data_IF_637141619877
#
_entry.id   IF_637141619877
#
_cell.length_a   1.000
_cell.length_b   1.000
_cell.length_c   1.000
_cell.angle_alpha   90.00
_cell.angle_beta   90.00
_cell.angle_gamma   90.00
#
_symmetry.space_group_name_H-M   'P 1'
#
loop_
_entity.id
_entity.type
_entity.pdbx_description
1 polymer ?
#
# COMPACT_ATOMS: atom_id res chain seq x y z
N UNK A 1 -18.26 28.01 2.57
CA UNK A 1 -18.82 27.42 0.94
C UNK A 1 -17.92 26.84 0.72
N UNK A 2 -17.12 25.64 0.89
CA UNK A 2 -16.18 24.76 0.11
C UNK A 2 -16.44 24.62 -0.73
N UNK A 3 -15.31 25.07 -2.16
CA UNK A 3 -15.28 24.08 -3.62
C UNK A 3 -14.34 22.64 -3.55
N UNK A 4 -14.89 21.95 -2.87
CA UNK A 4 -14.68 20.89 -3.23
C UNK A 4 -15.56 20.62 -4.61
N UNK A 5 -14.71 20.82 -5.52
CA UNK A 5 -14.79 21.15 -6.79
C UNK A 5 -15.64 20.00 -7.21
N UNK A 6 -16.80 20.24 -8.01
CA UNK A 6 -17.95 19.78 -8.97
C UNK A 6 -17.61 18.33 -9.05
N UNK A 7 -16.51 17.67 -9.61
CA UNK A 7 -15.57 16.96 -10.07
C UNK A 7 -15.84 15.19 -8.74
N UNK A 8 -15.84 16.09 -7.30
CA UNK A 8 -15.70 15.33 -6.11
C UNK A 8 -16.83 15.06 -5.59
N UNK A 9 -17.93 15.76 -6.18
CA UNK A 9 -19.02 15.76 -6.14
C UNK A 9 -19.65 14.38 -7.25
N UNK A 10 -19.52 14.19 -8.59
CA UNK A 10 -19.99 13.94 -9.32
C UNK A 10 -19.07 12.41 -9.34
N UNK A 11 -17.88 12.12 -8.61
CA UNK A 11 -17.41 11.14 -7.81
C UNK A 11 -18.15 10.03 -6.84
N UNK A 12 -18.50 10.97 -6.11
CA UNK A 12 -19.32 10.36 -5.05
C UNK A 12 -20.77 9.85 -5.32
N UNK A 13 -20.91 10.80 -6.28
CA UNK A 13 -22.80 10.18 -6.60
C UNK A 13 -22.34 8.81 -7.02
N UNK A 14 -21.04 8.88 -8.50
CA UNK A 14 -21.01 7.56 -9.29
C UNK A 14 -20.91 6.51 -8.36
N UNK A 15 -19.94 6.70 -6.64
CA UNK A 15 -19.65 5.74 -5.38
C UNK A 15 -20.97 5.13 -4.79
N UNK A 16 -22.06 6.06 -4.61
CA UNK A 16 -23.23 5.45 -4.46
C UNK A 16 -24.05 4.64 -5.29
N UNK A 17 -23.58 4.42 -6.57
CA UNK A 17 -24.51 3.34 -7.04
C UNK A 17 -24.12 2.01 -6.73
N UNK A 18 -25.15 1.30 -6.23
CA UNK A 18 -25.55 -0.03 -5.06
C UNK A 18 -24.70 -0.81 -6.18
N UNK A 19 -23.77 -1.43 -6.41
CA UNK A 19 -23.68 -2.85 -7.28
C UNK A 19 -24.61 -4.01 -6.74
N UNK A 20 -24.98 -4.70 -7.42
CA UNK A 20 -25.87 -5.64 -7.47
C UNK A 20 -25.05 -6.82 -7.71
N UNK A 21 -24.78 -7.72 -6.10
CA UNK A 21 -23.89 -8.83 -6.40
C UNK A 21 -24.17 -10.14 -8.40
N UNK A 22 -22.80 -10.55 -8.21
CA UNK A 22 -22.88 -11.03 -9.69
C UNK A 22 -23.64 -12.65 -9.67
N UNK A 23 -24.43 -13.20 -9.97
CA UNK A 23 -25.63 -14.02 -9.73
C UNK A 23 -25.11 -14.95 -10.96
N UNK A 24 -23.97 -15.87 -10.60
CA UNK A 24 -23.79 -17.03 -12.23
C UNK A 24 -25.10 -18.03 -12.59
N UNK A 25 -25.20 -17.86 -13.86
CA UNK A 25 -26.29 -18.40 -14.73
C UNK A 25 -25.71 -19.66 -15.52
N UNK A 26 -24.48 -19.73 -15.72
CA UNK A 26 -23.80 -20.45 -16.87
C UNK A 26 -23.40 -21.61 -16.41
N UNK A 27 -23.62 -22.89 -16.70
CA UNK A 27 -22.68 -24.09 -16.31
C UNK A 27 -21.53 -24.27 -17.78
N UNK A 28 -21.49 -23.40 -18.19
CA UNK A 28 -20.32 -23.37 -19.51
C UNK A 28 -19.02 -23.06 -18.81
N UNK A 29 -18.05 -24.22 -19.27
CA UNK A 29 -16.51 -24.49 -19.00
C UNK A 29 -15.91 -22.69 -18.99
N UNK A 30 -14.99 -22.18 -18.01
CA UNK A 30 -14.79 -20.88 -17.80
C UNK A 30 -13.89 -20.51 -19.22
N UNK A 31 -13.06 -21.16 -19.97
CA UNK A 31 -12.17 -21.41 -21.05
C UNK A 31 -12.82 -21.00 -21.93
N UNK A 32 -14.41 -21.67 -21.87
CA UNK A 32 -14.88 -21.34 -23.58
C UNK A 32 -15.44 -19.86 -23.53
N UNK A 33 -15.87 -19.17 -21.90
CA UNK A 33 -16.93 -17.62 -21.50
C UNK A 33 -15.55 -17.13 -21.93
N UNK A 34 -14.33 -17.25 -21.48
CA UNK A 34 -12.90 -16.61 -22.13
C UNK A 34 -12.80 -16.43 -23.31
N UNK A 35 -13.05 -17.10 -24.34
CA UNK A 35 -12.56 -17.24 -25.52
C UNK A 35 -14.04 -16.51 -26.34
N UNK A 36 -15.19 -16.92 -25.76
CA UNK A 36 -16.74 -16.10 -25.81
C UNK A 36 -16.27 -14.54 -25.60
N UNK A 37 -15.74 -14.09 -24.60
CA UNK A 37 -15.43 -12.54 -24.07
C UNK A 37 -14.71 -11.88 -24.94
N UNK A 38 -13.66 -12.42 -25.65
CA UNK A 38 -12.67 -12.22 -26.34
C UNK A 38 -13.43 -11.96 -27.89
N UNK A 39 -14.02 -13.00 -28.45
CA UNK A 39 -14.59 -13.08 -29.61
C UNK A 39 -15.58 -12.20 -29.85
N UNK A 40 -16.53 -11.18 -28.95
CA UNK A 40 -17.77 -11.25 -28.95
C UNK A 40 -17.41 -9.21 -29.35
N UNK A 41 -18.82 -8.96 -29.92
CA UNK A 41 -18.84 -7.82 -30.29
C UNK A 41 -19.82 -6.96 -29.78
N UNK A 42 -20.62 -7.11 -29.16
CA UNK A 42 -21.68 -6.52 -28.57
C UNK A 42 -21.56 -6.07 -26.58
N UNK A 43 -21.73 -5.11 -27.11
CA UNK A 43 -21.59 -4.43 -25.25
C UNK A 43 -22.57 -5.45 -24.02
N UNK A 44 -23.71 -5.31 -24.26
CA UNK A 44 -24.43 -5.87 -23.18
C UNK A 44 -24.53 -7.24 -22.97
N UNK A 45 -24.21 -7.63 -24.63
CA UNK A 45 -23.64 -9.78 -24.27
C UNK A 45 -22.32 -9.67 -23.62
N UNK A 46 -21.17 -9.21 -23.67
CA UNK A 46 -20.12 -8.81 -23.02
C UNK A 46 -20.36 -8.58 -21.43
N UNK A 47 -20.75 -7.63 -20.87
CA UNK A 47 -20.90 -7.38 -19.36
C UNK A 47 -22.00 -8.20 -18.71
N UNK A 48 -22.56 -9.22 -19.31
CA UNK A 48 -23.35 -10.47 -18.62
C UNK A 48 -22.21 -11.63 -18.39
N UNK A 49 -21.16 -11.57 -19.66
CA UNK A 49 -20.58 -12.82 -20.05
C UNK A 49 -19.57 -12.82 -18.73
N UNK A 50 -18.79 -11.49 -18.73
CA UNK A 50 -17.80 -10.82 -17.68
C UNK A 50 -18.56 -11.08 -16.92
N UNK A 51 -20.04 -10.93 -16.26
CA UNK A 51 -20.07 -11.20 -14.45
C UNK A 51 -20.36 -12.56 -14.62
N UNK A 52 -20.47 -13.56 -15.62
CA UNK A 52 -20.51 -15.06 -15.20
C UNK A 52 -19.42 -15.36 -14.80
N UNK A 53 -18.33 -15.11 -15.64
CA UNK A 53 -16.98 -15.35 -15.37
C UNK A 53 -16.46 -15.42 -14.31
N UNK A 54 -16.31 -13.95 -13.79
CA UNK A 54 -16.18 -13.56 -12.69
C UNK A 54 -17.05 -14.02 -11.46
N UNK A 55 -18.10 -14.53 -10.99
CA UNK A 55 -18.93 -14.97 -10.53
C UNK A 55 -18.35 -16.67 -10.50
N UNK A 56 -17.79 -17.46 -11.98
CA UNK A 56 -17.80 -18.62 -11.82
C UNK A 56 -16.39 -19.16 -11.23
N UNK A 57 -15.52 -18.08 -11.70
CA UNK A 57 -14.06 -17.96 -10.83
C UNK A 57 -13.93 -17.86 -9.11
N UNK A 58 -15.22 -17.20 -8.57
CA UNK A 58 -15.06 -17.01 -7.54
C UNK A 58 -15.52 -17.84 -6.74
N UNK A 59 -16.07 -19.13 -7.22
CA UNK A 59 -16.40 -20.60 -7.07
C UNK A 59 -15.31 -21.32 -6.89
N UNK A 60 -14.39 -20.99 -7.66
CA UNK A 60 -12.95 -22.23 -7.51
C UNK A 60 -12.37 -22.58 -6.69
N UNK A 61 -11.93 -23.53 -6.58
CA UNK A 61 -11.06 -24.44 -5.45
C UNK A 61 -9.36 -23.83 -5.76
N UNK A 62 -8.43 -24.17 -5.02
CA UNK A 62 -7.53 -23.65 -5.44
C UNK A 62 -6.62 -24.05 -6.72
N UNK A 63 -7.60 -25.63 -6.81
CA UNK A 63 -6.99 -26.56 -7.77
C UNK A 63 -7.49 -25.81 -9.27
N UNK A 64 -9.10 -25.39 -9.37
CA UNK A 64 -9.41 -24.78 -10.30
C UNK A 64 -8.61 -23.32 -10.32
N UNK A 65 -8.19 -22.56 -9.89
CA UNK A 65 -7.65 -21.16 -9.46
C UNK A 65 -6.54 -21.13 -10.26
N UNK A 66 -5.66 -22.99 -10.21
CA UNK A 66 -4.28 -22.45 -10.46
C UNK A 66 -4.30 -23.18 -11.78
N UNK A 67 -5.50 -24.10 -12.21
CA UNK A 67 -5.61 -24.10 -13.82
C UNK A 67 -5.98 -22.90 -14.52
N UNK A 68 -6.47 -22.07 -13.90
CA UNK A 68 -7.20 -20.77 -14.96
C UNK A 68 -6.40 -19.85 -15.12
N UNK A 69 -5.44 -19.65 -13.70
CA UNK A 69 -3.84 -18.96 -14.24
C UNK A 69 -3.51 -19.36 -15.11
N UNK A 70 -3.04 -20.83 -15.44
CA UNK A 70 -2.21 -21.53 -16.15
C UNK A 70 -2.85 -21.31 -17.79
N UNK A 71 -3.91 -21.23 -17.55
CA UNK A 71 -4.54 -21.15 -18.60
C UNK A 71 -4.48 -19.60 -19.59
N UNK A 72 -4.59 -18.52 -18.66
CA UNK A 72 -3.96 -17.18 -18.91
C UNK A 72 -2.32 -17.51 -19.46
N UNK A 73 -1.43 -17.77 -18.60
CA UNK A 73 -0.59 -18.09 -19.15
C UNK A 73 0.39 -18.27 -20.27
N UNK A 74 -0.06 -19.43 -20.90
CA UNK A 74 -0.34 -20.30 -22.11
C UNK A 74 -1.32 -19.68 -22.93
N UNK A 75 -2.57 -19.63 -23.17
CA UNK A 75 -3.50 -19.88 -23.95
C UNK A 75 -3.57 -18.11 -24.61
N UNK A 76 -3.38 -17.41 -23.30
CA UNK A 76 -3.56 -15.93 -23.46
C UNK A 76 -2.44 -15.02 -23.92
N UNK A 77 -1.08 -15.63 -23.75
CA UNK A 77 0.06 -14.80 -24.38
C UNK A 77 0.07 -14.52 -25.62
N UNK A 78 1.09 -13.07 -25.86
CA UNK A 78 1.64 -13.20 -26.41
C UNK A 78 2.49 -14.58 -27.92
N UNK A 79 2.29 -14.50 -28.91
CA UNK A 79 3.01 -15.35 -30.30
C UNK A 79 4.21 -14.79 -30.26
N UNK A 80 5.37 -15.76 -30.09
CA UNK A 80 7.00 -14.82 -30.21
C UNK A 80 7.05 -14.36 -31.47
N UNK A 81 6.39 -15.48 -32.44
CA UNK A 81 6.94 -15.64 -33.95
C UNK A 81 6.26 -13.71 -34.30
N UNK A 82 5.06 -14.18 -34.79
CA UNK A 82 4.11 -12.83 -34.70
C UNK A 82 4.51 -11.41 -34.30
N UNK A 83 5.33 -11.45 -32.96
CA UNK A 83 6.18 -10.35 -32.28
C UNK A 83 7.60 -9.72 -33.40
N UNK A 84 8.30 -11.09 -33.27
CA UNK A 84 8.96 -11.01 -34.06
C UNK A 84 9.25 -10.49 -35.48
N UNK A 85 8.29 -11.25 -36.19
CA UNK A 85 8.15 -10.94 -37.50
C UNK A 85 7.32 -9.22 -37.54
N UNK A 86 6.39 -9.02 -36.71
CA UNK A 86 6.21 -7.70 -36.76
C UNK A 86 6.91 -6.72 -36.42
N UNK A 87 8.09 -6.83 -35.11
CA UNK A 87 9.10 -5.71 -35.36
C UNK A 87 10.18 -5.80 -36.36
N UNK A 88 10.45 -6.65 -36.94
CA UNK A 88 11.28 -6.79 -38.42
C UNK A 88 10.91 -5.55 -39.04
N UNK A 89 9.49 -5.51 -39.74
CA UNK A 89 8.92 -4.87 -40.47
C UNK A 89 8.84 -3.48 -40.02
N UNK A 90 8.68 -3.13 -38.72
CA UNK A 90 8.59 -2.09 -38.50
C UNK A 90 9.80 -1.44 -38.39
N UNK A 91 10.85 -2.04 -38.17
CA UNK A 91 12.11 -2.01 -38.49
C UNK A 91 12.64 -1.18 -40.50
N UNK A 92 12.52 -1.93 -40.76
CA UNK A 92 11.95 -2.09 -42.53
C UNK A 92 11.22 -0.57 -42.90
N UNK A 93 10.14 -0.25 -42.13
CA UNK A 93 9.32 1.04 -43.07
C UNK A 93 8.75 2.33 -41.99
N UNK A 94 9.20 1.26 -40.54
CA UNK A 94 9.29 2.64 -39.69
C UNK A 94 7.79 3.65 -40.31
N UNK A 95 6.46 2.90 -40.40
CA UNK A 95 5.16 3.72 -40.68
C UNK A 95 4.40 3.36 -39.31
N UNK A 96 3.31 4.33 -39.44
CA UNK A 96 2.47 4.52 -38.19
C UNK A 96 1.62 2.71 -38.38
N UNK A 97 1.04 2.04 -39.63
CA UNK A 97 0.62 0.82 -39.73
C UNK A 97 1.50 -0.29 -39.30
N UNK A 98 3.21 0.07 -39.83
CA UNK A 98 3.85 -0.88 -39.61
C UNK A 98 4.08 -0.88 -37.75
N UNK A 99 4.19 -0.23 -36.97
CA UNK A 99 4.31 0.16 -35.30
C UNK A 99 3.20 0.10 -35.10
N UNK A 100 1.63 0.12 -35.61
CA UNK A 100 0.44 -0.42 -35.11
C UNK A 100 0.49 -1.91 -35.09
N UNK A 101 0.77 -2.76 -35.94
CA UNK A 101 0.90 -3.94 -36.12
C UNK A 101 2.00 -4.90 -34.85
N UNK A 102 3.17 -4.02 -34.81
CA UNK A 102 4.04 -4.02 -33.88
C UNK A 102 3.20 -4.63 -32.18
N UNK A 103 2.48 -2.99 -32.32
CA UNK A 103 1.60 -2.86 -30.45
C UNK A 103 0.91 -3.83 -30.73
N UNK A 104 0.16 -4.32 -31.85
CA UNK A 104 -0.75 -5.20 -31.51
C UNK A 104 -0.76 -6.73 -31.37
N UNK A 105 0.58 -7.38 -31.92
CA UNK A 105 0.88 -8.30 -31.96
C UNK A 105 1.99 -8.40 -29.78
N UNK A 106 2.48 -7.46 -29.71
CA UNK A 106 3.31 -7.47 -28.49
C UNK A 106 2.09 -7.17 -27.36
N UNK A 107 0.77 -6.95 -27.45
CA UNK A 107 -0.23 -7.13 -26.31
C UNK A 107 -0.68 -8.57 -25.79
N UNK A 108 -0.57 -8.84 -25.39
CA UNK A 108 -1.01 -10.31 -24.86
C UNK A 108 -2.84 -10.38 -24.55
N UNK A 109 -3.44 -11.26 -24.89
CA UNK A 109 -4.68 -11.70 -25.28
C UNK A 109 -5.32 -11.12 -23.42
N UNK A 110 -4.30 -11.61 -22.34
CA UNK A 110 -4.94 -11.30 -21.31
C UNK A 110 -5.38 -9.52 -21.00
N UNK A 111 -4.82 -8.91 -21.71
CA UNK A 111 -4.62 -7.48 -21.05
C UNK A 111 -5.82 -7.15 -21.69
N UNK A 112 -6.24 -7.65 -22.81
CA UNK A 112 -7.76 -7.33 -23.28
C UNK A 112 -9.18 -7.82 -22.64
N UNK A 113 -8.48 -9.40 -22.44
CA UNK A 113 -9.29 -10.46 -21.41
C UNK A 113 -9.89 -9.54 -19.67
N UNK A 114 -8.57 -8.75 -19.82
CA UNK A 114 -9.22 -8.42 -18.11
C UNK A 114 -9.70 -7.06 -18.11
N UNK A 115 -9.41 -6.03 -19.40
CA UNK A 115 -10.53 -5.07 -19.82
C UNK A 115 -11.67 -4.85 -19.91
N UNK A 116 -12.32 -6.66 -20.89
CA UNK A 116 -13.63 -6.82 -20.83
C UNK A 116 -14.15 -7.47 -20.14
N UNK A 117 -13.38 -8.29 -18.58
CA UNK A 117 -13.87 -8.12 -17.76
C UNK A 117 -14.38 -7.47 -16.54
N UNK A 118 -13.36 -5.94 -16.78
CA UNK A 118 -13.49 -4.98 -16.01
C UNK A 118 -15.09 -4.29 -16.72
N UNK A 119 -15.98 -4.57 -17.68
CA UNK A 119 -16.60 -4.13 -18.31
C UNK A 119 -18.16 -4.62 -17.15
N UNK A 120 -18.39 -5.66 -16.40
CA UNK A 120 -18.90 -6.04 -15.42
C UNK A 120 -19.05 -5.13 -14.27
N UNK A 121 -20.45 -4.73 -13.83
CA UNK A 121 -20.64 -3.99 -12.30
C UNK A 121 -19.88 -4.48 -11.19
N UNK A 122 -19.30 -3.87 -10.66
CA UNK A 122 -18.18 -4.22 -9.26
C UNK A 122 -16.77 -4.87 -10.00
N UNK A 123 -17.05 -4.76 -11.28
CA UNK A 123 -15.75 -5.79 -11.94
C UNK A 123 -14.35 -5.69 -11.50
N UNK A 124 -14.31 -4.47 -10.98
CA UNK A 124 -12.86 -3.67 -10.39
C UNK A 124 -12.19 -4.40 -9.17
N UNK A 125 -13.22 -4.65 -8.09
CA UNK A 125 -13.21 -5.25 -7.16
C UNK A 125 -12.69 -6.79 -7.01
N UNK A 126 -13.60 -7.80 -8.26
CA UNK A 126 -13.02 -8.86 -8.21
C UNK A 126 -12.04 -9.14 -8.91
N UNK A 127 -11.53 -8.52 -9.76
CA UNK A 127 -10.03 -8.38 -9.95
C UNK A 127 -9.12 -8.00 -9.30
N UNK A 128 -9.36 -7.30 -8.24
CA UNK A 128 -8.39 -7.06 -7.39
C UNK A 128 -7.95 -8.31 -6.78
N UNK A 129 -9.33 -8.74 -6.18
CA UNK A 129 -9.32 -10.39 -5.36
C UNK A 129 -8.80 -11.19 -6.29
N UNK A 130 -8.96 -11.53 -7.62
CA UNK A 130 -8.65 -12.46 -8.96
C UNK A 130 -7.17 -12.04 -8.78
N UNK A 131 -6.26 -11.30 -8.63
CA UNK A 131 -4.54 -10.76 -8.17
C UNK A 131 -4.13 -11.54 -7.35
N UNK A 132 -5.01 -11.07 -5.76
CA UNK A 132 -4.54 -11.20 -4.81
C UNK A 132 -4.45 -12.84 -4.89
N UNK A 133 -5.33 -13.94 -5.44
CA UNK A 133 -4.87 -14.92 -5.24
C UNK A 133 -3.86 -15.32 -6.32
N UNK A 134 -3.68 -15.10 -7.32
CA UNK A 134 -2.60 -15.07 -7.88
C UNK A 134 -0.88 -14.54 -7.53
N UNK A 135 -1.19 -13.50 -6.42
CA UNK A 135 0.42 -13.23 -5.83
C UNK A 135 0.67 -14.30 -4.92
N UNK A 136 -0.19 -14.85 -4.23
CA UNK A 136 -0.19 -16.20 -3.34
C UNK A 136 0.44 -17.16 -4.12
N UNK A 137 0.08 -17.41 -4.91
CA UNK A 137 0.37 -18.61 -6.23
C UNK A 137 1.70 -18.58 -6.58
N UNK A 138 2.48 -17.27 -7.01
CA UNK A 138 3.51 -16.69 -7.38
C UNK A 138 4.90 -17.53 -6.18
N UNK A 139 4.78 -17.73 -5.11
CA UNK A 139 6.16 -18.27 -4.39
C UNK A 139 6.05 -19.29 -5.39
N UNK A 140 5.21 -20.56 -5.33
CA UNK A 140 4.94 -21.93 -6.04
C UNK A 140 4.94 -22.43 -7.35
N UNK A 141 4.41 -20.90 -8.13
CA UNK A 141 4.06 -21.22 -9.66
C UNK A 141 4.93 -20.01 -10.47
N UNK A 142 6.08 -19.84 -10.35
CA UNK A 142 6.89 -18.21 -10.74
C UNK A 142 6.62 -18.17 -12.06
N UNK A 143 6.09 -19.46 -12.82
CA UNK A 143 6.09 -18.81 -14.52
C UNK A 143 4.70 -17.83 -14.74
N UNK A 144 3.70 -17.86 -13.91
CA UNK A 144 2.68 -17.08 -13.20
C UNK A 144 3.05 -15.88 -13.63
N UNK A 145 4.19 -15.65 -12.84
CA UNK A 145 4.83 -13.44 -12.69
C UNK A 145 3.96 -12.77 -14.38
N UNK A 146 4.22 -13.51 -15.68
CA UNK A 146 3.99 -13.00 -16.73
C UNK A 146 2.48 -12.62 -16.84
N UNK A 147 1.87 -13.13 -15.85
CA UNK A 147 0.48 -13.00 -15.95
C UNK A 147 0.39 -11.15 -14.86
N UNK A 148 0.98 -11.34 -13.40
CA UNK A 148 1.27 -10.32 -12.67
C UNK A 148 1.35 -8.71 -13.19
N UNK A 149 2.42 -9.14 -14.44
CA UNK A 149 2.88 -7.99 -15.43
C UNK A 149 1.35 -7.68 -15.90
N UNK A 150 0.84 -7.67 -16.38
CA UNK A 150 -0.32 -7.31 -17.65
C UNK A 150 -1.61 -6.81 -16.29
N UNK A 151 -1.78 -7.47 -15.19
CA UNK A 151 -2.84 -7.42 -13.75
C UNK A 151 -1.76 -5.66 -13.55
N UNK A 152 -0.58 -5.35 -12.89
CA UNK A 152 0.12 -4.65 -12.94
C UNK A 152 -0.05 -2.90 -13.72
N UNK A 153 0.05 -3.97 -14.93
CA UNK A 153 0.17 -2.36 -16.19
C UNK A 153 -1.37 -2.17 -16.39
N UNK A 154 -2.18 -3.01 -15.77
CA UNK A 154 -3.94 -2.24 -16.00
C UNK A 154 -4.49 -1.94 -14.49
N UNK A 155 -4.06 -1.99 -13.67
CA UNK A 155 -4.45 -1.84 -12.29
C UNK A 155 -3.64 0.06 -12.47
N UNK A 156 -2.38 -0.09 -12.62
CA UNK A 156 -1.90 1.31 -12.86
C UNK A 156 -2.35 2.27 -13.94
N UNK A 157 -2.78 1.99 -14.53
CA UNK A 157 -4.42 3.04 -15.31
C UNK A 157 -5.36 3.33 -14.42
N UNK A 158 -5.86 2.36 -14.10
CA UNK A 158 -7.36 1.80 -13.44
C UNK A 158 -7.30 2.89 -12.43
N UNK A 159 -5.92 2.42 -11.31
CA UNK A 159 -6.28 3.19 -10.04
C UNK A 159 -5.36 4.50 -9.64
N UNK A 160 -5.61 5.19 -11.14
CA UNK A 160 -4.84 6.65 -11.23
C UNK A 160 -5.33 7.58 -10.19
N UNK A 161 -3.91 8.05 -9.51
CA UNK A 161 -4.02 9.16 -8.21
C UNK A 161 -5.21 10.21 -8.71
N UNK A 162 -5.27 10.73 -9.66
CA UNK A 162 -6.69 11.67 -10.04
C UNK A 162 -7.82 11.33 -9.47
N UNK A 163 -7.81 10.07 -9.33
CA UNK A 163 -9.81 9.75 -8.92
C UNK A 163 -9.41 9.43 -7.74
N UNK A 164 -8.46 9.25 -6.93
CA UNK A 164 -8.04 8.86 -5.61
C UNK A 164 -9.18 9.73 -4.29
N UNK A 165 -10.39 9.61 -3.62
CA UNK A 165 -10.99 10.73 -2.79
C UNK A 165 -10.75 10.77 -1.85
N UNK A 166 -9.99 11.30 -0.58
CA UNK A 166 -9.92 11.39 0.34
C UNK A 166 -10.79 11.56 0.93
N UNK A 167 -11.06 11.12 2.21
CA UNK A 167 -12.92 11.26 2.99
C UNK A 167 -11.86 11.03 4.71
N UNK A 168 -12.66 11.98 5.45
CA UNK A 168 -12.57 11.88 6.84
C UNK A 168 -13.56 10.53 7.35
N UNK A 169 -12.93 9.78 7.89
CA UNK A 169 -13.65 8.69 9.04
C UNK A 169 -13.97 9.17 9.88
N UNK A 170 -15.55 9.05 10.64
CA UNK A 170 -16.07 9.43 11.91
C UNK A 170 -16.76 8.19 12.46
N UNK A 171 -17.21 8.49 13.87
CA UNK A 171 -18.14 7.62 14.24
C UNK A 171 -19.40 7.81 13.36
N UNK A 172 -19.82 8.74 12.87
CA UNK A 172 -21.43 9.10 12.07
C UNK A 172 -20.85 8.37 10.94
N UNK A 173 -19.54 7.52 10.36
CA UNK A 173 -19.53 6.62 8.83
C UNK A 173 -20.46 5.98 8.79
N UNK A 174 -20.56 5.40 7.79
CA UNK A 174 -21.43 4.14 7.57
C UNK A 174 -20.81 3.11 7.75
N UNK A 175 -21.57 2.07 8.61
CA UNK A 175 -20.81 1.01 9.41
C UNK A 175 -20.12 -0.21 8.81
N UNK A 176 -20.25 -0.19 7.49
CA UNK A 176 -19.45 -0.84 6.26
C UNK A 176 -18.42 -0.57 6.01
N UNK A 177 -18.20 1.18 6.11
CA UNK A 177 -16.75 1.36 6.20
C UNK A 177 -16.02 1.40 7.37
N UNK A 178 -16.54 1.24 8.75
CA UNK A 178 -15.71 0.82 9.87
C UNK A 178 -15.45 -0.32 9.89
N UNK A 179 -16.53 -1.44 9.91
CA UNK A 179 -15.94 -2.83 9.51
C UNK A 179 -14.63 -3.16 8.78
N UNK A 180 -14.57 -2.60 7.50
CA UNK A 180 -13.45 -2.55 6.93
C UNK A 180 -12.35 -2.00 7.17
N UNK A 181 -12.43 -1.16 8.29
CA UNK A 181 -11.32 -0.33 8.75
C UNK A 181 -10.67 -1.37 9.95
N UNK A 182 -11.37 -2.35 10.79
CA UNK A 182 -11.36 -2.89 11.88
C UNK A 182 -10.62 -4.22 10.99
N UNK A 183 -11.36 -4.99 9.88
CA UNK A 183 -10.69 -5.92 9.15
C UNK A 183 -9.30 -5.66 8.78
N UNK A 184 -9.08 -4.69 8.34
CA UNK A 184 -7.78 -3.83 7.24
C UNK A 184 -6.81 -3.27 8.29
N UNK A 185 -6.94 -3.30 9.48
CA UNK A 185 -5.89 -2.60 10.16
C UNK A 185 -4.68 -3.89 10.15
N UNK A 186 -3.69 -3.02 9.54
CA UNK A 186 -2.57 -4.10 9.44
C UNK A 186 -1.10 -3.74 10.32
N UNK A 187 -1.45 -3.05 11.44
CA UNK A 187 -0.06 -2.24 12.22
C UNK A 187 -0.91 -2.39 13.77
N UNK A 188 -2.12 -1.74 14.44
CA UNK A 188 -1.94 -2.36 15.96
C UNK A 188 -3.66 -2.83 15.60
N UNK A 189 -3.42 -4.22 15.75
CA UNK A 189 -5.09 -4.62 15.42
C UNK A 189 -6.24 -4.26 16.16
N UNK A 190 -7.44 -4.03 15.68
CA UNK A 190 -8.47 -3.34 16.41
C UNK A 190 -9.47 -4.67 16.87
N UNK A 191 -9.49 -5.23 18.07
CA UNK A 191 -10.41 -6.17 18.32
C UNK A 191 -11.86 -6.03 18.64
N UNK A 192 -12.23 -4.73 18.39
CA UNK A 192 -13.74 -4.59 18.51
C UNK A 192 -13.89 -3.06 18.28
N UNK A 193 -15.01 -2.81 18.07
CA UNK A 193 -16.07 -1.65 18.19
C UNK A 193 -15.50 -0.59 18.64
N UNK A 194 -15.31 -1.00 19.94
CA UNK A 194 -15.05 -0.22 21.00
C UNK A 194 -13.21 0.56 21.20
N UNK A 195 -12.81 -0.58 20.84
CA UNK A 195 -11.10 -0.03 20.04
C UNK A 195 -11.39 0.89 18.89
N UNK A 196 -12.06 0.45 17.93
CA UNK A 196 -12.30 1.10 16.54
C UNK A 196 -12.85 2.83 17.35
N UNK A 197 -13.73 2.90 18.14
CA UNK A 197 -14.15 4.05 18.57
C UNK A 197 -13.41 4.73 19.24
N UNK A 198 -12.18 4.52 19.75
CA UNK A 198 -11.75 4.50 20.84
C UNK A 198 -10.26 5.89 19.85
N UNK A 199 -10.33 4.98 18.71
CA UNK A 199 -9.46 5.64 17.44
C UNK A 199 -9.87 6.68 16.40
N UNK A 200 -11.32 7.11 16.03
CA UNK A 200 -12.35 8.06 15.12
C UNK A 200 -12.99 9.04 16.11
N UNK A 201 -13.75 8.48 17.20
CA UNK A 201 -14.85 9.28 18.05
C UNK A 201 -13.48 10.36 18.63
N UNK A 202 -12.67 10.38 19.59
CA UNK A 202 -12.10 10.88 20.21
C UNK A 202 -11.48 12.44 19.48
N UNK A 203 -11.29 13.59 20.33
CA UNK A 203 -10.88 14.77 19.76
C UNK A 203 -9.95 15.06 18.94
N UNK A 204 -9.04 13.83 19.88
CA UNK A 204 -7.49 14.47 19.41
C UNK A 204 -7.31 12.76 18.77
N UNK A 205 -8.25 12.58 18.08
CA UNK A 205 -8.12 11.81 16.44
C UNK A 205 -8.60 11.83 15.82
N UNK A 206 -7.77 11.53 14.76
CA UNK A 206 -8.18 11.81 13.25
C UNK A 206 -7.88 10.36 12.43
N UNK A 207 -8.81 9.90 11.71
CA UNK A 207 -8.85 8.81 10.56
C UNK A 207 -9.11 9.25 9.49
N UNK A 208 -8.49 8.95 8.03
CA UNK A 208 -9.10 9.36 6.68
C UNK A 208 -9.00 8.17 6.26
N UNK A 209 -9.41 8.01 4.87
CA UNK A 209 -9.76 6.63 3.66
C UNK A 209 -9.28 7.28 2.30
N UNK A 210 -8.78 6.80 1.57
CA UNK A 210 -8.51 6.92 0.25
C UNK A 210 -9.44 6.30 -0.50
N UNK A 211 -10.21 6.62 -1.11
CA UNK A 211 -11.34 5.86 -1.92
C UNK A 211 -11.32 5.99 -3.44
N UNK A 212 -11.65 4.77 -3.94
CA UNK A 212 -11.77 5.10 -5.67
C UNK A 212 -12.85 4.64 -6.27
N UNK A 213 -13.58 5.53 -6.94
CA UNK A 213 -14.81 5.44 -7.78
C UNK A 213 -15.05 3.91 -8.03
N UNK A 214 -13.79 3.02 -8.33
CA UNK A 214 -14.80 2.08 -9.02
C UNK A 214 -14.82 0.85 -7.83
N UNK A 215 -14.15 1.35 -6.92
CA UNK A 215 -14.16 0.47 -5.51
C UNK A 215 -15.05 1.42 -4.07
N UNK A 216 -16.19 1.85 -4.10
CA UNK A 216 -16.71 2.88 -3.68
C UNK A 216 -16.79 2.42 -2.60
N UNK A 217 -17.02 1.18 -1.90
CA UNK A 217 -17.30 0.80 -0.46
C UNK A 217 -15.72 0.19 0.12
N UNK A 218 -14.99 0.24 -0.70
CA UNK A 218 -13.94 -0.30 -0.08
C UNK A 218 -12.46 0.94 0.10
N UNK A 219 -12.15 1.01 1.24
CA UNK A 219 -10.86 1.71 1.83
C UNK A 219 -9.91 1.47 0.80
N UNK A 220 -8.76 1.77 0.29
CA UNK A 220 -7.68 1.63 -0.38
C UNK A 220 -6.14 1.85 0.44
N UNK A 221 -6.58 2.52 1.25
CA UNK A 221 -5.31 3.41 1.79
C UNK A 221 -6.27 3.85 3.43
N UNK A 222 -6.08 3.64 4.71
CA UNK A 222 -6.35 4.55 5.49
C UNK A 222 -5.49 4.81 6.72
N UNK A 223 -5.62 5.80 7.36
CA UNK A 223 -4.67 6.53 7.69
C UNK A 223 -5.30 6.86 9.44
N UNK A 224 -4.43 6.37 10.29
CA UNK A 224 -4.87 7.32 11.55
C UNK A 224 -3.70 8.03 11.92
N UNK A 225 -4.34 9.29 12.52
CA UNK A 225 -3.60 10.19 13.50
C UNK A 225 -4.04 10.69 14.62
N UNK A 226 -2.47 10.99 15.43
CA UNK A 226 -3.64 11.25 16.66
C UNK A 226 -2.75 12.66 16.72
N UNK A 227 -3.80 13.78 17.79
CA UNK A 227 -3.35 14.87 17.86
C UNK A 227 -2.65 14.75 19.25
N UNK A 228 -1.08 15.30 19.12
CA UNK A 228 -0.21 15.39 20.65
C UNK A 228 0.30 16.24 21.05
N UNK A 229 0.77 16.86 22.27
CA UNK A 229 1.37 17.49 22.60
C UNK A 229 2.98 17.45 22.59
N UNK A 230 4.06 17.79 21.64
CA UNK A 230 4.89 17.25 21.47
C UNK A 230 5.03 15.55 20.66
N UNK A 231 6.37 15.48 20.04
CA UNK A 231 6.16 14.05 19.51
C UNK A 231 6.67 12.77 20.55
N UNK A 232 5.38 11.70 19.91
CA UNK A 232 5.26 10.69 20.79
C UNK A 232 6.57 9.89 20.64
N UNK A 233 6.90 9.00 21.51
CA UNK A 233 7.97 7.96 21.36
C UNK A 233 7.69 6.21 21.63
N UNK A 234 6.01 6.01 22.17
CA UNK A 234 5.83 4.85 22.39
C UNK A 234 4.17 4.86 22.02
N UNK A 235 3.62 3.74 21.03
CA UNK A 235 2.57 3.39 20.40
C UNK A 235 1.35 2.85 21.91
N UNK A 236 2.04 1.97 22.72
CA UNK A 236 1.44 1.98 23.97
C UNK A 236 1.20 3.07 24.70
N UNK A 237 1.45 4.16 25.06
CA UNK A 237 1.01 5.37 25.55
C UNK A 237 0.42 6.27 24.77
N UNK A 238 0.56 5.70 23.12
CA UNK A 238 -0.64 6.66 22.14
C UNK A 238 -2.16 5.67 22.53
N UNK A 239 -1.82 4.76 22.70
CA UNK A 239 -2.74 3.52 22.34
C UNK A 239 -3.84 3.35 24.02
N UNK A 240 -2.96 3.61 24.80
CA UNK A 240 -3.70 3.76 26.15
C UNK A 240 -4.99 3.68 26.02
N UNK A 241 -6.41 2.99 26.52
CA UNK A 241 -7.23 3.13 27.17
C UNK A 241 -7.74 4.00 28.12
N UNK A 242 -6.75 4.73 29.37
CA UNK A 242 -7.02 5.41 29.87
C UNK A 242 -6.60 6.42 29.86
N UNK A 243 -6.01 6.80 28.57
CA UNK A 243 -5.52 7.95 28.19
C UNK A 243 -5.93 9.52 28.13
N UNK A 244 -5.79 10.65 29.02
CA UNK A 244 -6.46 11.45 28.85
C UNK A 244 -6.82 12.41 27.38
N UNK A 245 -8.39 12.60 27.29
CA UNK A 245 -8.50 12.82 25.55
C UNK A 245 -7.79 14.23 25.65
N UNK A 246 -6.65 14.83 24.27
CA UNK A 246 -6.89 16.32 24.79
C UNK A 246 -7.64 17.37 23.91
N UNK A 247 -7.77 18.78 24.10
CA UNK A 247 -8.29 19.17 23.22
C UNK A 247 -7.69 19.49 22.26
N UNK A 248 -8.21 19.52 20.52
CA UNK A 248 -7.48 19.77 19.16
C UNK A 248 -6.70 21.29 19.79
N UNK A 249 -7.20 22.47 20.42
CA UNK A 249 -6.52 23.07 20.88
C UNK A 249 -5.31 23.09 20.87
N UNK A 250 -5.46 22.49 22.43
CA UNK A 250 -3.45 22.22 23.25
C UNK A 250 -2.83 21.21 22.30
N UNK A 251 -3.01 20.77 21.46
CA UNK A 251 -1.86 19.98 20.79
C UNK A 251 -0.80 20.97 19.72
N UNK A 252 -0.09 20.40 19.04
CA UNK A 252 0.87 21.10 18.08
C UNK A 252 1.45 20.03 17.09
N UNK A 253 1.26 18.64 17.31
CA UNK A 253 2.05 17.86 16.99
C UNK A 253 0.80 16.97 16.49
N UNK A 254 0.71 16.38 14.84
CA UNK A 254 0.24 15.77 14.19
C UNK A 254 1.09 14.10 14.17
N UNK A 255 0.55 13.19 14.72
CA UNK A 255 1.50 11.69 14.68
C UNK A 255 0.56 10.93 14.06
N UNK A 256 1.07 10.86 12.78
CA UNK A 256 0.70 9.28 11.39
C UNK A 256 1.18 8.26 12.19
N UNK A 257 0.24 7.81 13.08
CA UNK A 257 0.32 6.37 14.07
C UNK A 257 0.31 4.76 13.41
N UNK A 258 -1.02 4.72 12.50
CA UNK A 258 -1.31 3.48 11.32
C UNK A 258 -1.34 4.04 9.73
N UNK A 259 -0.33 3.60 8.87
CA UNK A 259 -1.26 3.63 7.11
C UNK A 259 -0.86 2.76 7.20
N UNK A 260 -2.11 2.10 6.75
CA UNK A 260 -2.46 0.35 6.13
C UNK A 260 -3.01 0.78 4.64
N UNK A 261 -2.11 -0.08 3.63
CA UNK A 261 -3.06 -0.45 2.34
C UNK A 261 -3.54 -2.05 2.51
N UNK A 262 -5.35 -1.20 2.18
CA UNK A 262 -6.00 -2.75 2.37
C UNK A 262 -6.31 -3.74 1.68
N UNK A 263 -5.69 -3.23 0.11
CA UNK A 263 -5.93 -4.30 -0.67
C UNK A 263 -4.37 -4.34 -1.62
N UNK A 264 -4.63 -6.05 -0.65
CA UNK A 264 -2.95 -7.12 -1.17
C UNK A 264 -3.28 -7.22 -2.83
N UNK A 265 -4.41 -7.25 -3.65
CA UNK A 265 -4.37 -7.21 -4.78
C UNK A 265 -3.54 -5.64 -5.83
N UNK A 266 -3.81 -4.82 -4.84
CA UNK A 266 -2.99 -3.62 -5.22
C UNK A 266 -1.25 -3.25 -4.92
N UNK A 267 -0.89 -4.84 -4.36
CA UNK A 267 0.37 -4.77 -3.58
C UNK A 267 1.32 -4.10 -5.10
N UNK A 268 2.16 -2.99 -5.19
CA UNK A 268 2.95 -3.21 -6.19
C UNK A 268 2.57 -1.33 -6.85
N UNK A 269 0.80 -1.38 -6.54
CA UNK A 269 0.42 -0.57 -7.32
C UNK A 269 0.66 0.96 -6.56
N UNK A 270 0.98 2.55 -7.47
CA UNK A 270 1.37 3.35 -6.73
C UNK A 270 0.26 4.32 -7.16
N UNK A 271 0.20 4.65 -5.35
CA UNK A 271 -1.15 6.04 -5.50
C UNK A 271 -0.88 7.10 -5.26
N UNK A 272 0.23 7.16 -6.24
CA UNK A 272 1.42 8.51 -6.13
C UNK A 272 1.77 8.97 -4.59
N UNK A 273 2.90 9.86 -4.55
CA UNK A 273 3.66 10.28 -3.71
C UNK A 273 3.30 11.65 -2.78
N UNK A 274 2.00 11.62 -2.49
CA UNK A 274 1.68 12.83 -1.55
C UNK A 274 0.22 12.60 -1.01
N UNK A 275 0.01 11.19 -0.65
CA UNK A 275 -0.89 10.69 0.16
C UNK A 275 -1.02 11.66 1.10
N UNK A 276 0.48 11.71 1.94
CA UNK A 276 0.32 12.10 3.57
C UNK A 276 0.28 13.80 3.37
N UNK A 277 1.17 14.29 2.18
CA UNK A 277 1.02 15.97 2.08
C UNK A 277 -0.74 16.09 1.66
N UNK A 278 -1.60 15.21 1.19
CA UNK A 278 -3.37 15.43 1.18
C UNK A 278 -3.82 15.69 2.36
N UNK A 279 -3.33 14.91 3.71
CA UNK A 279 -3.66 14.54 5.00
C UNK A 279 -3.31 15.67 5.97
N UNK A 280 -2.01 16.09 5.69
CA UNK A 280 -1.59 17.13 6.15
C UNK A 280 -1.80 18.49 5.74
N UNK A 281 -2.53 18.49 4.50
CA UNK A 281 -2.98 20.06 4.21
C UNK A 281 -4.54 20.31 4.59
N UNK A 282 -4.86 19.07 4.92
CA UNK A 282 -6.45 19.43 5.28
C UNK A 282 -6.41 19.23 7.07
N UNK A 283 -5.68 18.88 7.68
CA UNK A 283 -5.19 18.86 9.17
C UNK A 283 -4.84 20.24 9.19
N UNK A 284 -3.91 21.07 8.46
CA UNK A 284 -3.80 22.43 8.33
C UNK A 284 -4.41 23.33 8.30
N UNK A 285 -5.50 22.85 7.12
CA UNK A 285 -6.81 24.35 6.75
C UNK A 285 -7.46 23.44 8.55
N UNK A 286 -7.69 22.51 9.33
CA UNK A 286 -8.25 22.36 10.67
C UNK A 286 -7.82 22.89 11.31
N UNK A 287 -6.45 22.74 11.55
CA UNK A 287 -5.78 23.06 12.75
C UNK A 287 -4.25 23.54 12.48
N UNK A 288 -4.56 25.15 11.84
CA UNK A 288 -3.54 25.82 11.45
C UNK A 288 -2.38 26.24 12.84
N UNK A 289 -2.45 25.71 14.35
CA UNK A 289 -1.77 26.07 15.38
C UNK A 289 -0.85 24.51 15.13
N UNK A 290 -1.21 23.67 14.18
CA UNK A 290 -0.30 22.58 14.17
C UNK A 290 1.05 22.92 13.48
N UNK A 291 2.60 22.64 14.51
CA UNK A 291 3.60 22.58 13.45
C UNK A 291 4.48 21.32 13.44
N UNK A 292 4.05 20.59 14.24
CA UNK A 292 4.90 19.08 13.92
C UNK A 292 3.99 18.02 12.60
N UNK A 293 4.22 17.56 12.66
CA UNK A 293 3.76 16.37 10.95
C UNK A 293 4.90 15.25 11.03
N UNK A 294 4.37 14.20 11.95
CA UNK A 294 5.33 13.17 12.45
C UNK A 294 4.66 11.71 12.35
N UNK A 295 5.97 10.73 11.91
CA UNK A 295 4.71 9.43 12.25
C UNK A 295 5.45 9.15 13.17
N UNK A 296 4.58 7.75 13.59
CA UNK A 296 5.50 6.64 14.77
C UNK A 296 5.19 5.66 13.67
N UNK A 297 6.15 5.18 13.49
CA UNK A 297 6.37 3.69 11.93
C UNK A 297 7.21 2.52 12.75
N UNK A 298 6.44 1.28 12.59
CA UNK A 298 7.29 0.42 12.51
C UNK A 298 8.74 0.21 11.88
N UNK A 299 9.23 -0.98 11.68
CA UNK A 299 10.64 -0.98 11.49
C UNK A 299 10.99 -2.50 11.10
N UNK A 300 10.02 -2.71 10.28
CA UNK A 300 10.20 -4.36 9.93
C UNK A 300 10.92 -4.80 8.67
N UNK A 301 11.87 -5.71 9.78
CA UNK A 301 12.41 -6.45 8.88
C UNK A 301 14.41 -5.88 9.42
N UNK A 302 14.25 -4.98 10.55
CA UNK A 302 15.46 -5.03 11.52
C UNK A 302 16.57 -5.78 12.29
N UNK A 303 15.04 -7.02 12.66
CA UNK A 303 15.30 -8.14 13.10
C UNK A 303 16.08 -9.32 12.63
N UNK A 304 15.87 -9.38 11.04
CA UNK A 304 16.29 -10.29 10.43
C UNK A 304 17.17 -9.76 9.85
N UNK A 305 17.48 -8.55 9.45
CA UNK A 305 19.01 -7.48 9.15
C UNK A 305 20.00 -8.20 10.29
N UNK A 306 19.44 -7.80 11.67
CA UNK A 306 20.80 -7.64 12.83
C UNK A 306 20.82 -9.35 12.80
N UNK A 307 20.13 -10.60 11.80
CA UNK A 307 20.34 -12.05 12.70
C UNK A 307 21.35 -12.14 11.70
N UNK A 308 21.10 -11.34 10.24
CA UNK A 308 22.40 -11.44 9.36
C UNK A 308 23.68 -11.52 9.39
N UNK A 309 23.88 -10.18 10.45
CA UNK A 309 24.65 -9.74 10.71
C UNK A 309 25.70 -10.65 11.67
N UNK A 310 24.70 -11.53 12.79
CA UNK A 310 25.28 -11.89 13.50
C UNK A 310 25.69 -13.31 12.60
N UNK A 311 25.27 -13.74 11.85
CA UNK A 311 25.72 -14.99 11.24
C UNK A 311 27.12 -14.71 10.48
N UNK A 312 27.03 -13.16 10.20
CA UNK A 312 27.90 -13.20 9.50
C UNK A 312 29.72 -12.58 10.40
N UNK A 313 29.31 -12.60 11.73
CA UNK A 313 30.26 -12.51 13.14
C UNK A 313 29.99 -11.63 13.64
N UNK A 314 29.02 -10.96 13.33
CA UNK A 314 29.10 -8.98 14.24
C UNK A 314 28.44 -9.52 15.40
N UNK A 315 29.34 -9.59 16.33
CA UNK A 315 28.85 -10.00 18.03
C UNK A 315 28.29 -9.00 18.76
N UNK A 316 28.28 -7.40 17.93
CA UNK A 316 27.26 -6.35 18.52
C UNK A 316 25.99 -7.10 18.39
N UNK A 317 25.21 -7.46 17.17
CA UNK A 317 24.25 -7.74 16.64
C UNK A 317 23.87 -8.31 17.36
N UNK A 318 24.39 -10.09 17.85
CA UNK A 318 23.98 -10.67 18.74
C UNK A 318 23.32 -10.67 19.91
N UNK A 319 24.92 -9.55 20.50
CA UNK A 319 24.01 -9.38 21.99
C UNK A 319 23.12 -8.45 21.61
N UNK A 320 22.68 -7.61 20.99
CA UNK A 320 21.83 -6.75 20.65
C UNK A 320 20.48 -7.79 20.55
N UNK A 321 20.55 -8.63 19.96
CA UNK A 321 19.01 -9.36 19.95
C UNK A 321 19.07 -10.26 21.32
N UNK A 322 19.71 -10.43 21.95
CA UNK A 322 19.96 -11.48 22.87
C UNK A 322 19.42 -10.18 24.56
N UNK A 323 19.69 -8.95 23.99
CA UNK A 323 19.79 -8.26 25.37
C UNK A 323 18.34 -7.67 25.76
N UNK A 324 18.10 -7.31 27.09
CA UNK A 324 16.76 -6.77 27.25
C UNK A 324 16.68 -5.49 27.27
N UNK A 325 16.43 -4.82 26.16
CA UNK A 325 15.95 -3.61 26.14
C UNK A 325 15.41 -2.23 26.71
N UNK A 326 14.35 -3.40 28.17
CA UNK A 326 13.62 -2.53 28.88
C UNK A 326 14.25 -2.12 30.03
N UNK A 327 15.34 -2.98 30.62
CA UNK A 327 15.84 -2.60 31.56
C UNK A 327 17.42 -1.92 31.36
N UNK A 328 17.66 -1.65 30.61
CA UNK A 328 19.07 -1.97 30.20
C UNK A 328 18.69 -0.41 29.17
N UNK A 329 19.87 0.61 29.26
CA UNK A 329 19.83 2.07 28.74
C UNK A 329 20.92 1.80 27.89
N UNK A 330 21.83 0.91 27.92
CA UNK A 330 23.26 0.68 26.88
C UNK A 330 22.65 -0.23 25.89
N UNK A 331 21.83 -1.08 25.80
CA UNK A 331 21.37 -2.18 25.00
C UNK A 331 19.96 -1.12 24.43
N UNK A 332 19.19 -0.41 24.90
CA UNK A 332 18.24 0.79 24.51
C UNK A 332 19.33 1.81 22.73
N UNK A 333 20.44 1.71 23.79
CA UNK A 333 21.21 2.85 22.85
C UNK A 333 21.53 2.19 21.79
N UNK A 334 21.80 0.80 22.03
CA UNK A 334 22.46 -0.08 20.93
C UNK A 334 21.55 -0.43 19.37
N UNK A 335 20.44 -0.65 20.01
CA UNK A 335 19.17 -1.19 19.38
C UNK A 335 18.96 0.11 18.60
N UNK A 336 19.19 1.38 18.80
CA UNK A 336 18.36 2.49 18.48
C UNK A 336 19.90 3.17 17.00
N UNK A 337 21.04 2.63 17.36
CA UNK A 337 21.85 2.54 16.78
C UNK A 337 21.98 1.79 15.53
N UNK A 338 21.55 0.66 15.88
CA UNK A 338 21.08 -0.54 14.49
C UNK A 338 20.37 0.12 13.92
N UNK A 339 19.32 0.42 14.30
CA UNK A 339 18.02 1.05 13.88
C UNK A 339 18.51 2.11 12.67
N UNK A 340 19.57 2.98 13.13
CA UNK A 340 20.15 3.64 12.88
C UNK A 340 20.68 3.79 11.18
N UNK A 341 21.44 2.45 11.46
CA UNK A 341 22.31 1.94 10.47
C UNK A 341 21.41 1.06 9.31
N UNK A 342 20.48 0.29 10.31
CA UNK A 342 19.63 -0.47 8.96
C UNK A 342 18.80 0.71 8.28
N UNK A 343 18.34 2.36 8.17
CA UNK A 343 17.04 2.70 8.11
C UNK A 343 17.90 3.68 6.98
N UNK A 344 19.16 3.86 7.18
CA UNK A 344 20.40 5.20 6.74
C UNK A 344 21.73 4.24 5.54
N UNK A 345 21.91 2.70 6.43
CA UNK A 345 22.95 2.34 4.94
C UNK A 345 22.56 1.00 4.78
N UNK A 346 21.42 0.15 5.09
CA UNK A 346 20.95 -0.97 4.11
C UNK A 346 20.50 -0.98 3.31
N UNK A 347 20.57 -1.58 2.36
CA UNK A 347 20.05 -1.07 0.93
C UNK A 347 19.55 -2.84 0.30
N UNK A 348 18.85 -2.98 -0.52
CA UNK A 348 17.85 -3.75 -1.06
C UNK A 348 19.08 -4.05 -2.46
N UNK A 349 18.71 -5.60 -3.20
CA UNK A 349 19.53 -5.34 -4.32
C UNK A 349 19.38 -4.30 -5.47
N UNK A 350 18.61 -3.61 -5.68
CA UNK A 350 18.13 -2.40 -6.27
C UNK A 350 18.69 -0.55 -5.81
N UNK A 351 19.48 -1.01 -4.79
CA UNK A 351 20.18 0.00 -3.90
C UNK A 351 19.30 1.21 -3.29
N UNK A 352 18.04 0.63 -3.15
CA UNK A 352 17.02 1.57 -2.52
C UNK A 352 17.06 0.81 -0.80
N UNK A 353 16.85 1.83 0.21
CA UNK A 353 16.47 1.37 1.91
C UNK A 353 15.57 -0.11 1.48
N UNK A 354 16.39 -0.46 2.62
CA UNK A 354 15.84 -2.01 2.60
C UNK A 354 14.80 -2.11 3.24
N UNK A 355 13.90 -1.85 4.15
CA UNK A 355 12.62 -1.22 5.04
C UNK A 355 11.76 -0.49 4.17
N UNK A 356 10.83 -1.49 4.06
CA UNK A 356 9.84 -1.25 3.27
C UNK A 356 9.02 0.17 3.44
N UNK A 357 9.32 0.51 4.84
CA UNK A 357 8.22 1.46 5.70
C UNK A 357 8.90 3.26 5.64
N UNK A 358 10.81 2.98 5.52
CA UNK A 358 11.68 4.12 5.13
C UNK A 358 11.23 4.36 3.58
N UNK A 359 11.32 3.07 2.77
CA UNK A 359 10.90 3.71 1.51
C UNK A 359 9.34 4.35 1.19
N UNK A 360 8.94 3.64 1.72
CA UNK A 360 7.42 4.80 1.90
C UNK A 360 7.46 6.21 1.97
N UNK A 361 8.12 6.65 3.22
CA UNK A 361 7.68 7.73 4.10
C UNK A 361 9.00 8.47 3.04
N UNK A 362 10.09 8.16 2.51
CA UNK A 362 11.25 9.14 2.27
C UNK A 362 10.78 9.47 1.03
N UNK A 363 9.95 8.43 -0.06
CA UNK A 363 9.16 8.37 -1.06
C UNK A 363 8.00 9.42 -0.87
N UNK A 364 7.44 10.14 -0.15
CA UNK A 364 6.43 11.20 0.52
C UNK A 364 7.24 12.36 1.38
N UNK A 365 8.45 12.05 0.89
CA UNK A 365 9.38 13.36 1.11
C UNK A 365 10.13 13.68 2.45
N UNK A 366 8.97 12.52 3.64
CA UNK A 366 9.58 12.48 4.72
C UNK A 366 11.46 12.72 5.25
N UNK A 367 11.75 13.02 6.07
CA UNK A 367 13.52 12.63 6.41
C UNK A 367 13.11 11.35 7.84
N UNK A 368 14.38 10.82 8.24
CA UNK A 368 14.64 9.99 9.46
C UNK A 368 14.71 10.97 10.65
N UNK A 369 13.75 10.86 11.55
CA UNK A 369 13.81 12.34 12.45
C UNK A 369 14.59 11.53 13.92
N UNK A 370 14.04 10.34 14.35
CA UNK A 370 14.79 9.88 15.80
C UNK A 370 14.26 8.69 16.04
N UNK A 371 14.73 7.42 16.17
CA UNK A 371 14.81 6.37 16.69
C UNK A 371 14.27 6.22 17.92
N UNK A 372 13.36 5.39 18.35
CA UNK A 372 12.80 4.90 19.72
C UNK A 372 12.83 3.44 20.36
N UNK A 373 13.69 3.30 21.33
CA UNK A 373 13.51 2.20 22.02
C UNK A 373 12.72 1.96 22.36
N UNK A 374 11.78 0.78 22.83
CA UNK A 374 10.79 0.12 23.72
C UNK A 374 9.31 0.78 22.95
N UNK A 375 9.20 1.38 22.00
CA UNK A 375 8.22 2.05 21.78
C UNK A 375 7.15 1.47 21.45
N UNK A 376 7.32 0.23 20.22
CA UNK A 376 6.29 -1.14 20.36
C UNK A 376 6.44 -2.72 21.17
N UNK A 377 5.81 -2.36 22.59
CA UNK A 377 6.16 -3.78 23.50
C UNK A 377 5.35 -4.52 23.14
N UNK A 378 4.57 -4.55 21.55
CA UNK A 378 3.61 -5.91 21.61
C UNK A 378 4.61 -6.72 20.80
N UNK A 379 3.79 -8.12 21.07
CA UNK A 379 4.59 -9.27 20.29
C UNK A 379 5.27 -9.21 19.02
N UNK A 380 4.21 -8.36 18.47
CA UNK A 380 4.75 -8.11 17.00
C UNK A 380 5.91 -7.18 16.74
N UNK A 381 6.24 -5.99 17.80
CA UNK A 381 6.95 -5.03 17.45
C UNK A 381 7.93 -5.63 17.70
N UNK A 382 8.36 -6.58 18.96
CA UNK A 382 9.26 -7.35 19.40
C UNK A 382 9.79 -7.83 18.26
N UNK A 383 8.98 -8.89 17.32
CA UNK A 383 9.70 -9.91 16.86
C UNK A 383 10.30 -9.09 15.13
N UNK A 384 9.37 -8.35 15.17
CA UNK A 384 10.52 -7.18 13.66
C UNK A 384 11.16 -6.35 14.11
N UNK A 385 11.05 -5.50 15.62
CA UNK A 385 12.74 -4.59 15.65
C UNK A 385 12.88 -4.56 16.83
N UNK A 386 12.76 -5.90 17.72
CA UNK A 386 12.67 -5.73 19.53
C UNK A 386 12.13 -4.27 19.32
N UNK A 387 10.93 -4.09 19.30
CA UNK A 387 10.55 -3.03 19.71
C UNK A 387 10.80 -1.75 19.47
N UNK A 388 11.92 -1.95 18.76
CA UNK A 388 12.12 -0.56 17.96
C UNK A 388 11.36 0.21 17.03
N UNK A 389 10.71 1.47 17.08
CA UNK A 389 9.67 2.15 16.49
C UNK A 389 10.69 3.55 15.60
N UNK A 390 10.72 4.54 14.44
CA UNK A 390 10.98 6.03 14.62
C UNK A 390 10.15 7.04 13.94
N UNK A 391 10.14 7.65 14.18
CA UNK A 391 9.55 8.72 13.72
C UNK A 391 10.26 9.34 12.45
N UNK A 392 9.19 9.55 11.36
CA UNK A 392 9.57 10.74 10.18
C UNK A 392 9.31 11.78 10.39
N UNK A 393 9.84 12.63 10.23
CA UNK A 393 9.02 14.01 9.77
C UNK A 393 9.16 14.47 8.44
N UNK A 394 7.76 15.25 8.34
CA UNK A 394 7.29 15.46 7.02
C UNK A 394 7.48 17.50 7.18
N UNK A 395 8.56 17.95 7.09
CA UNK A 395 8.73 19.44 6.81
C UNK A 395 8.69 19.64 5.43
N UNK A 396 7.56 20.69 5.69
CA UNK A 396 6.64 21.25 4.56
C UNK A 396 7.56 21.73 3.68
N UNK A 397 8.57 22.73 4.34
CA UNK A 397 9.63 23.66 3.69
C UNK A 397 9.79 22.44 2.24
N UNK A 398 10.74 21.28 2.90
CA UNK A 398 11.43 20.31 2.62
C UNK A 398 10.70 19.12 1.82
N UNK A 399 9.45 18.87 2.18
CA UNK A 399 8.94 17.65 1.38
C UNK A 399 8.80 17.16 -0.06
N UNK A 400 8.62 18.61 -1.05
CA UNK A 400 9.40 18.25 -2.29
C UNK A 400 10.84 18.50 -2.65
N UNK A 401 11.96 19.15 -2.23
CA UNK A 401 13.35 18.63 -2.56
C UNK A 401 13.40 17.17 -1.76
N UNK A 402 13.60 16.62 -1.03
CA UNK A 402 13.52 15.96 -0.23
C UNK A 402 13.15 14.22 -1.07
N UNK A 403 11.90 14.41 -1.58
CA UNK A 403 11.17 13.43 -2.47
C UNK A 403 11.68 13.54 -3.82
N UNK A 404 12.13 14.61 -4.37
CA UNK A 404 12.98 14.64 -5.74
C UNK A 404 14.48 14.46 -5.57
N UNK A 405 14.82 14.61 -4.42
CA UNK A 405 16.34 13.69 -4.37
C UNK A 405 16.42 12.23 -4.14
N UNK A 406 15.16 11.93 -3.27
CA UNK A 406 15.19 10.11 -3.19
C UNK A 406 14.42 9.88 -4.54
N UNK A 407 13.39 10.49 -5.09
CA UNK A 407 13.21 9.91 -6.48
C UNK A 407 14.50 9.57 -7.78
N UNK A 408 15.30 10.35 -7.25
CA UNK A 408 16.31 10.58 -8.82
C UNK A 408 17.20 9.76 -8.17
N UNK A 409 17.88 9.53 -7.08
CA UNK A 409 18.65 9.16 -6.44
C UNK A 409 18.79 8.30 -5.12
N UNK A 410 17.61 7.70 -4.70
CA UNK A 410 17.59 7.37 -3.52
C UNK A 410 18.27 7.86 -2.07
N UNK A 411 18.80 9.29 -2.45
CA UNK A 411 19.48 10.20 -1.16
C UNK A 411 18.69 10.01 0.02
N UNK A 412 19.01 9.76 1.13
CA UNK A 412 17.84 9.54 2.16
C UNK A 412 18.11 10.82 3.02
N UNK A 413 16.95 11.92 3.11
CA UNK A 413 16.87 12.47 3.88
C UNK A 413 16.75 12.18 5.69
N UNK A 414 17.61 12.81 6.46
CA UNK A 414 18.03 12.73 8.06
C UNK A 414 17.95 13.49 8.71
N UNK A 415 17.62 13.42 10.06
CA UNK A 415 18.63 14.60 11.26
C UNK A 415 20.09 14.54 11.31
N UNK A 416 20.39 15.19 12.02
CA UNK A 416 21.99 15.10 12.07
C UNK A 416 22.53 14.13 13.02
N UNK A 417 21.39 14.63 14.29
CA UNK A 417 21.56 13.17 15.16
C UNK A 417 21.61 11.61 14.90
N UNK A 418 20.67 11.71 13.66
CA UNK A 418 20.34 10.04 12.94
C UNK A 418 21.80 9.75 12.49
N UNK A 419 22.61 10.37 11.40
CA UNK A 419 23.60 10.44 10.88
C UNK A 419 24.47 9.94 12.11
N UNK A 420 24.39 10.60 12.77
CA UNK A 420 25.77 10.37 13.99
C UNK A 420 25.46 9.13 14.49
N UNK A 421 24.33 8.65 15.53
CA UNK A 421 23.92 7.61 15.47
C UNK A 421 24.29 6.11 14.67
N UNK A 422 23.91 6.49 13.05
CA UNK A 422 24.35 5.36 11.97
C UNK A 422 25.89 5.46 12.48
N UNK A 423 26.52 6.05 12.90
CA UNK A 423 27.99 5.86 12.57
C UNK A 423 28.47 4.98 13.86
N UNK A 424 27.82 5.17 14.90
CA UNK A 424 28.44 4.62 16.45
C UNK A 424 28.25 3.08 16.33
N UNK A 425 29.40 2.82 15.86
CA UNK A 425 29.37 1.06 16.28
C UNK A 425 28.76 0.68 17.27
N UNK A 426 28.04 -0.06 17.72
CA UNK A 426 27.30 -0.69 19.00
C UNK A 426 28.96 -1.52 19.20
N UNK A 427 28.90 -1.37 20.56
CA UNK A 427 29.77 -2.50 21.57
C UNK A 427 29.05 -3.32 21.80
#
# INVERSE_FOLDING_TARGET
>A
MTRTGYLGDLLSQLAERRFVPLRAVSDKPLREMCAALIAGEGEVSTMRLAGDILASYARLDETGKRAFFALLAEEYDITPEAVTQAALRYGEDRDANTLRWLLEAAEPKRQSLLRRLNHAPGATGELVRMRRDLLRLLPEMPELARVDLDFAHLFQSWFNRGFLVLKQVTWESPARLLEKIIEYEAVHAIGDWEALRARVDPKDRRCFAFLHPAMPDEPLIFVEVALTKGIPNSVQNLLAPDRTCLDAAQTDTATFYSISNCQVGLKGISFGNSLIKQVVALLQQEFPHLRNFVTLSPIPGLVAWMRELAEQGDSAAQSCLEADHSADKAAAQSLRAFGARYLLEAKDNKGRPRDPVARFHLHNGALVHEIHAQADTSARGLRQSCGAMVNYLYDLEQVEANHESYAAQHKIASTRSMRQLARVKPD
#
